data_IF_154715198088
#
_entry.id   IF_154715198088
#
_cell.length_a   1.000
_cell.length_b   1.000
_cell.length_c   1.000
_cell.angle_alpha   90.00
_cell.angle_beta   90.00
_cell.angle_gamma   90.00
#
_symmetry.space_group_name_H-M   'P 1'
#
loop_
_entity.id
_entity.type
_entity.pdbx_description
1 polymer ?
#
# COMPACT_ATOMS: atom_id res chain seq x y z
N UNK A 1 25.23 -22.67 -0.12
CA UNK A 1 24.54 -22.35 -1.14
C UNK A 1 23.63 -21.38 -0.77
N UNK A 2 23.97 -19.58 -1.38
CA UNK A 2 23.18 -18.73 -1.07
C UNK A 2 21.84 -19.00 -2.27
N UNK A 3 20.75 -18.49 -1.54
CA UNK A 3 19.68 -18.69 -1.73
C UNK A 3 19.37 -17.08 -2.22
N UNK A 4 18.39 -16.66 -3.49
CA UNK A 4 18.10 -15.30 -3.39
C UNK A 4 16.68 -15.34 -3.45
N UNK A 5 16.33 -14.64 -2.74
CA UNK A 5 14.67 -14.03 -2.35
C UNK A 5 14.96 -13.25 -2.81
N UNK A 6 13.39 -12.56 -3.89
CA UNK A 6 12.26 -11.54 -4.61
C UNK A 6 10.77 -11.34 -3.37
N UNK A 7 10.33 -10.13 -3.94
CA UNK A 7 9.21 -10.40 -3.56
C UNK A 7 7.92 -11.83 -4.17
N UNK A 8 6.95 -12.39 -3.70
CA UNK A 8 6.12 -12.87 -4.25
C UNK A 8 5.64 -12.77 -5.06
N UNK A 9 4.47 -13.54 -6.27
CA UNK A 9 3.83 -13.27 -7.02
C UNK A 9 2.86 -12.42 -6.49
N UNK A 10 1.60 -11.68 -7.37
CA UNK A 10 1.04 -10.58 -6.79
C UNK A 10 -0.12 -11.57 -5.98
N UNK A 11 -0.37 -12.74 -6.40
CA UNK A 11 -1.77 -13.40 -6.16
C UNK A 11 -1.31 -14.02 -4.46
N UNK A 12 -0.04 -14.63 -4.44
CA UNK A 12 0.82 -15.19 -3.64
C UNK A 12 0.88 -14.30 -2.20
N UNK A 13 1.40 -12.92 -2.44
CA UNK A 13 1.51 -11.40 -2.07
C UNK A 13 0.17 -11.21 -0.84
N UNK A 14 -0.78 -10.91 -2.15
CA UNK A 14 -2.19 -10.71 -1.68
C UNK A 14 -2.64 -11.81 -0.51
N UNK A 15 -2.02 -12.80 -0.52
CA UNK A 15 -2.60 -13.83 0.45
C UNK A 15 -2.25 -13.94 1.47
N UNK A 16 -0.74 -13.70 1.58
CA UNK A 16 0.22 -13.27 2.67
C UNK A 16 -0.51 -12.19 3.33
N UNK A 17 -0.55 -11.06 2.74
CA UNK A 17 -0.97 -10.01 3.32
C UNK A 17 -2.42 -9.97 4.12
N UNK A 18 -3.27 -10.63 3.11
CA UNK A 18 -4.45 -10.64 3.73
C UNK A 18 -4.84 -11.58 5.17
N UNK A 19 -3.79 -12.67 4.99
CA UNK A 19 -3.51 -13.40 6.27
C UNK A 19 -2.95 -13.00 7.51
N UNK A 20 -1.81 -12.23 6.99
CA UNK A 20 -1.20 -11.57 8.51
C UNK A 20 -1.81 -9.89 8.91
N UNK A 21 -2.71 -9.71 7.72
CA UNK A 21 -2.97 -8.32 8.05
C UNK A 21 -4.51 -8.44 9.08
N UNK A 22 -5.26 -9.25 8.72
CA UNK A 22 -6.44 -9.75 9.49
C UNK A 22 -7.43 -9.01 8.36
N UNK A 23 -7.06 -8.88 6.88
CA UNK A 23 -8.01 -7.96 6.08
C UNK A 23 -8.58 -8.75 5.13
N UNK A 24 -9.37 -8.09 3.90
CA UNK A 24 -10.34 -8.70 3.25
C UNK A 24 -8.93 -9.00 1.86
N UNK A 25 -9.08 -10.05 1.37
CA UNK A 25 -8.52 -9.95 -0.01
C UNK A 25 -8.38 -9.12 -0.78
N UNK A 26 -9.67 -8.60 -1.07
CA UNK A 26 -9.44 -7.20 -2.32
C UNK A 26 -8.39 -5.68 -1.81
N UNK A 27 -8.71 -5.61 -0.70
CA UNK A 27 -8.12 -4.74 0.32
C UNK A 27 -6.31 -5.09 0.16
N UNK A 28 -6.25 -6.08 0.63
CA UNK A 28 -5.16 -6.81 0.31
C UNK A 28 -4.04 -6.73 -1.04
N UNK A 29 -5.09 -6.82 -2.24
CA UNK A 29 -4.44 -6.98 -3.72
C UNK A 29 -4.54 -5.29 -3.73
N UNK A 30 -5.41 -4.49 -3.39
CA UNK A 30 -5.16 -2.93 -3.67
C UNK A 30 -3.56 -2.75 -3.37
N UNK A 31 -3.22 -3.06 -2.11
CA UNK A 31 -2.15 -2.69 -0.95
C UNK A 31 -0.95 -3.37 -1.99
N UNK A 32 -1.04 -4.45 -2.53
CA UNK A 32 -0.13 -4.96 -3.99
C UNK A 32 0.00 -4.53 -5.12
N UNK A 33 -1.15 -3.88 -5.44
CA UNK A 33 -1.02 -3.23 -6.61
C UNK A 33 -0.28 -1.65 -6.56
N UNK A 34 -0.38 -1.09 -5.07
CA UNK A 34 0.39 0.05 -5.44
C UNK A 34 1.51 0.09 -4.65
N UNK A 35 2.12 -1.28 -4.02
CA UNK A 35 3.39 -2.00 -4.14
C UNK A 35 4.28 -2.13 -5.40
N UNK A 36 3.24 -2.83 -6.42
CA UNK A 36 4.04 -2.85 -7.83
C UNK A 36 4.48 -1.59 -8.22
N UNK A 37 3.62 -1.04 -8.04
CA UNK A 37 3.81 0.60 -8.87
C UNK A 37 5.28 1.78 -7.83
N UNK A 38 5.21 1.26 -7.21
CA UNK A 38 6.49 1.69 -5.65
C UNK A 38 7.63 0.93 -6.00
N UNK A 39 7.64 -0.24 -6.11
CA UNK A 39 8.45 -1.12 -6.82
C UNK A 39 9.62 -0.63 -8.66
N UNK A 40 8.43 -0.68 -9.31
CA UNK A 40 8.65 -0.08 -10.67
C UNK A 40 9.22 1.42 -10.54
N UNK A 41 9.20 1.95 -9.30
CA UNK A 41 10.18 3.38 -9.24
C UNK A 41 11.40 2.49 -8.54
N UNK A 42 11.50 1.59 -8.18
CA UNK A 42 13.19 1.65 -7.93
C UNK A 42 14.27 2.09 -8.85
N UNK A 43 15.32 3.08 -8.51
CA UNK A 43 16.06 3.49 -9.10
C UNK A 43 15.64 4.68 -10.39
N UNK A 44 14.55 4.89 -9.91
CA UNK A 44 13.75 6.43 -10.44
C UNK A 44 13.18 7.01 -10.03
N UNK A 45 13.94 7.14 -8.69
CA UNK A 45 13.66 8.64 -7.27
C UNK A 45 13.56 7.79 -6.37
N UNK A 46 13.46 6.34 -6.40
CA UNK A 46 13.43 5.14 -4.70
C UNK A 46 14.83 4.52 -4.89
N UNK A 47 15.21 4.72 -3.57
CA UNK A 47 16.74 3.40 -3.69
C UNK A 47 15.80 1.61 -3.25
N UNK A 48 14.74 2.34 -2.76
CA UNK A 48 13.92 0.25 -2.66
C UNK A 48 12.20 0.67 -2.81
N UNK A 49 11.78 -0.26 -3.01
CA UNK A 49 10.44 -0.68 -3.11
C UNK A 49 9.69 -1.05 -1.87
N UNK A 50 8.08 -0.32 -2.01
CA UNK A 50 7.55 -1.09 -0.69
C UNK A 50 7.50 -2.54 -0.22
N UNK A 51 8.08 -2.73 0.49
CA UNK A 51 8.46 -4.62 1.34
C UNK A 51 6.65 -5.28 1.55
N UNK A 52 7.28 -6.54 1.32
CA UNK A 52 5.97 -6.94 1.68
C UNK A 52 5.07 -6.61 3.34
N UNK A 53 6.41 -6.28 4.04
CA UNK A 53 6.44 -5.86 5.84
C UNK A 53 5.28 -4.84 6.14
N UNK A 54 5.80 -4.03 5.09
CA UNK A 54 5.17 -2.36 4.99
C UNK A 54 3.24 -2.69 4.66
N UNK A 55 3.46 -3.85 4.00
CA UNK A 55 1.67 -4.11 3.14
C UNK A 55 1.10 -4.57 4.56
N UNK A 56 2.19 -5.29 5.25
CA UNK A 56 1.30 -6.00 6.71
C UNK A 56 1.04 -4.95 7.35
N UNK A 57 2.09 -4.21 7.68
CA UNK A 57 1.84 -2.87 8.98
C UNK A 57 0.29 -2.00 8.66
N UNK A 58 0.23 -1.38 6.65
CA UNK A 58 -0.29 -0.59 6.41
C UNK A 58 -1.95 -1.77 6.39
N UNK A 59 -2.13 -2.57 6.13
CA UNK A 59 -3.32 -3.80 6.37
C UNK A 59 -3.63 -3.61 8.23
N UNK A 60 -2.78 -3.54 8.44
CA UNK A 60 -2.87 -3.92 10.22
C UNK A 60 -3.26 -2.60 10.96
N UNK A 61 -3.41 -1.66 10.19
CA UNK A 61 -3.77 0.00 10.34
C UNK A 61 -5.56 0.01 10.29
N UNK A 62 -5.55 -0.61 8.70
CA UNK A 62 -6.68 -0.66 8.32
C UNK A 62 -8.16 -1.57 8.96
N UNK A 63 -7.44 -2.82 9.34
CA UNK A 63 -7.66 -3.89 10.46
C UNK A 63 -8.03 -3.15 11.92
N UNK A 64 -7.72 -2.19 12.15
CA UNK A 64 -8.16 -1.46 13.15
C UNK A 64 -8.83 0.42 13.15
N UNK A 65 -9.64 0.09 12.12
CA UNK A 65 -10.43 0.72 11.17
C UNK A 65 -9.99 2.64 10.68
N UNK A 66 -8.44 2.61 10.40
CA UNK A 66 -7.60 3.43 10.15
C UNK A 66 -7.97 3.90 9.00
N UNK A 67 -8.69 4.75 8.45
CA UNK A 67 -8.91 4.81 6.94
C UNK A 67 -7.77 4.34 5.75
N UNK A 68 -7.72 3.83 5.08
CA UNK A 68 -7.16 3.13 4.07
C UNK A 68 -6.05 4.10 3.51
N UNK A 69 -6.64 5.34 2.82
CA UNK A 69 -5.57 6.54 2.38
C UNK A 69 -4.43 7.07 3.45
N UNK A 70 -4.85 7.30 5.26
CA UNK A 70 -4.28 7.47 5.94
C UNK A 70 -3.56 6.63 6.42
N UNK A 71 -3.96 5.13 6.62
CA UNK A 71 -3.06 4.24 6.64
C UNK A 71 -1.58 3.57 5.91
N UNK A 72 -1.83 4.00 4.22
CA UNK A 72 -0.83 3.84 3.27
C UNK A 72 -0.09 4.76 3.65
N UNK A 73 -0.04 6.11 3.96
CA UNK A 73 0.65 7.39 4.18
C UNK A 73 1.08 6.76 4.98
N UNK A 74 1.06 6.64 6.39
CA UNK A 74 1.96 6.38 7.56
C UNK A 74 2.62 5.28 7.16
N UNK A 75 2.69 3.91 6.65
CA UNK A 75 2.90 2.81 6.88
C UNK A 75 3.66 2.73 5.63
N UNK A 76 3.14 2.99 4.42
CA UNK A 76 3.75 2.97 2.91
C UNK A 76 4.96 4.27 2.44
N UNK A 77 3.90 5.29 2.66
CA UNK A 77 4.76 6.82 2.10
C UNK A 77 5.86 7.39 3.23
N UNK A 78 5.27 7.58 3.91
CA UNK A 78 6.40 8.52 5.29
C UNK A 78 7.73 7.79 5.54
N UNK A 79 7.42 6.18 5.49
CA UNK A 79 8.62 5.74 5.59
C UNK A 79 10.05 4.98 4.49
N UNK A 80 9.70 5.23 3.07
CA UNK A 80 10.03 4.85 1.84
C UNK A 80 10.73 6.07 1.63
N UNK A 81 10.17 7.36 1.81
CA UNK A 81 11.17 8.37 1.33
C UNK A 81 11.10 9.52 1.98
N UNK A 82 12.42 10.89 1.67
CA UNK A 82 11.83 11.94 2.36
C UNK A 82 11.86 13.21 1.16
N UNK A 83 12.05 12.39 0.28
CA UNK A 83 11.47 13.34 -1.35
C UNK A 83 10.15 13.60 -1.51
N UNK A 84 9.84 15.25 -1.04
CA UNK A 84 8.59 15.54 -1.67
C UNK A 84 7.99 15.19 -2.88
N UNK A 85 8.60 15.45 -4.06
CA UNK A 85 8.26 14.88 -5.47
C UNK A 85 8.07 13.18 -5.16
N UNK A 86 8.81 12.67 -5.04
CA UNK A 86 8.10 10.98 -4.15
C UNK A 86 7.08 10.68 -3.44
N UNK A 87 7.11 11.18 -2.76
CA UNK A 87 5.96 11.42 -1.31
C UNK A 87 4.52 11.83 -2.99
N UNK A 88 4.83 12.81 -3.21
CA UNK A 88 3.52 13.01 -4.12
C UNK A 88 3.04 11.88 -5.27
N UNK A 89 3.95 11.36 -5.98
CA UNK A 89 4.02 10.58 -6.54
C UNK A 89 3.11 9.11 -6.25
N UNK A 90 3.64 8.67 -5.12
CA UNK A 90 2.94 7.40 -3.90
C UNK A 90 2.04 7.73 -3.34
N UNK A 91 1.48 8.82 -2.92
CA UNK A 91 0.05 9.26 -2.72
C UNK A 91 -0.43 8.94 -3.84
N UNK A 92 -0.38 9.72 -5.13
CA UNK A 92 -0.94 9.45 -5.92
C UNK A 92 -1.31 8.00 -6.60
N UNK A 93 -0.51 7.31 -6.46
CA UNK A 93 -0.49 5.72 -6.16
C UNK A 93 -1.40 5.13 -5.23
N UNK A 94 -1.41 5.63 -4.12
CA UNK A 94 -2.39 5.20 -2.67
C UNK A 94 -4.18 5.53 -3.34
N UNK A 95 -4.22 7.37 -3.67
CA UNK A 95 -5.39 7.52 -4.37
C UNK A 95 -6.08 7.06 -5.71
N UNK A 96 -5.02 6.29 -6.21
CA UNK A 96 -5.81 5.40 -7.35
C UNK A 96 -6.54 4.04 -6.92
N UNK A 97 -6.38 3.30 -5.80
CA UNK A 97 -6.90 2.15 -4.92
C UNK A 97 -7.68 2.34 -4.10
N UNK A 98 -7.47 3.51 -3.17
CA UNK A 98 -8.22 3.91 -2.20
C UNK A 98 -8.54 5.59 -2.03
N UNK A 99 -9.45 5.93 -2.71
CA UNK A 99 -10.09 7.39 -3.01
C UNK A 99 -10.54 7.74 -1.21
N UNK A 100 -10.49 8.97 -1.51
CA UNK A 100 -10.63 9.75 -0.45
C UNK A 100 -11.83 9.89 -0.30
N UNK A 101 -13.04 9.26 0.40
CA UNK A 101 -14.45 9.30 0.49
C UNK A 101 -15.11 10.69 1.04
N UNK A 102 -13.88 11.54 1.84
CA UNK A 102 -14.44 12.71 1.83
C UNK A 102 -15.13 13.71 1.55
N UNK A 103 -15.86 13.36 0.45
CA UNK A 103 -16.68 14.01 -0.21
C UNK A 103 -18.38 13.84 0.48
N UNK A 104 -18.80 14.33 1.87
CA UNK A 104 -19.94 14.42 2.63
C UNK A 104 -21.03 14.49 2.18
N UNK A 105 -21.20 14.87 0.33
CA UNK A 105 -22.32 15.56 -0.31
C UNK A 105 -23.04 14.49 -0.53
N UNK A 106 -22.76 13.14 -0.16
CA UNK A 106 -23.49 11.58 -0.79
C UNK A 106 -23.90 10.97 0.03
N UNK A 107 -24.08 10.89 1.68
CA UNK A 107 -24.47 9.77 2.21
C UNK A 107 -25.96 10.58 2.62
N UNK A 108 -26.66 11.02 1.56
CA UNK A 108 -28.31 11.52 1.95
C UNK A 108 -29.33 10.88 -0.02
N UNK A 109 -28.71 9.84 0.23
CA UNK A 109 -29.69 8.99 -0.63
C UNK A 109 -29.48 7.58 -0.95
N UNK A 110 -29.72 6.82 -0.26
CA UNK A 110 -30.46 5.26 -0.16
C UNK A 110 -30.89 4.66 1.19
#
# INVERSE_FOLDING_TARGET
GAMTFDFPAADVEAEIVAHEAGIDPATAQRLVQIAERSRNLKGHGLDEGMSTRLLVYAGQLIAKDIPAPAACQMALVEPLTDDPDMRDTLQAAVSTFFPDITDSSKVAAA
#
